data_IF_313471926035
#
_entry.id   IF_313471926035
#
_cell.length_a   1.000
_cell.length_b   1.000
_cell.length_c   1.000
_cell.angle_alpha   90.00
_cell.angle_beta   90.00
_cell.angle_gamma   90.00
#
_symmetry.space_group_name_H-M   'P 1'
#
loop_
_entity.id
_entity.type
_entity.pdbx_description
1 polymer ?
#
# COMPACT_ATOMS: atom_id res chain seq x y z
N UNK A 1 66.88 -56.77 -20.39
CA UNK A 1 66.61 -55.16 -19.59
C UNK A 1 65.49 -54.56 -20.19
N UNK A 2 64.62 -54.95 -21.40
CA UNK A 2 63.52 -54.13 -21.15
C UNK A 2 62.11 -54.49 -20.87
N UNK A 3 62.21 -55.84 -19.95
CA UNK A 3 61.17 -56.13 -19.40
C UNK A 3 61.01 -55.23 -17.49
N UNK A 4 62.22 -54.92 -17.06
CA UNK A 4 62.49 -53.90 -16.20
C UNK A 4 61.77 -52.76 -16.19
N UNK A 5 62.11 -52.12 -17.79
CA UNK A 5 61.74 -50.80 -17.97
C UNK A 5 60.18 -50.76 -18.29
N UNK A 6 59.38 -51.89 -18.39
CA UNK A 6 58.73 -51.73 -18.54
C UNK A 6 57.33 -51.34 -17.18
N UNK A 7 57.61 -52.63 -16.60
CA UNK A 7 57.37 -52.56 -15.24
C UNK A 7 57.51 -51.24 -14.43
N UNK A 8 58.46 -50.65 -14.37
CA UNK A 8 58.52 -49.10 -13.83
C UNK A 8 57.81 -48.01 -14.43
N UNK A 9 57.30 -48.24 -15.53
CA UNK A 9 56.82 -47.36 -16.19
C UNK A 9 55.12 -47.30 -16.07
N UNK A 10 54.90 -48.65 -15.92
CA UNK A 10 53.15 -49.21 -14.77
C UNK A 10 53.01 -48.88 -13.83
N UNK A 11 53.91 -48.88 -13.09
CA UNK A 11 54.04 -48.54 -11.58
C UNK A 11 54.03 -47.24 -11.67
N UNK A 12 54.82 -46.46 -12.04
CA UNK A 12 54.77 -44.93 -12.32
C UNK A 12 53.40 -44.57 -12.79
N UNK A 13 52.65 -44.87 -13.75
CA UNK A 13 51.40 -44.42 -14.08
C UNK A 13 50.70 -44.95 -13.37
N UNK A 14 50.55 -46.03 -12.56
CA UNK A 14 49.60 -46.54 -11.65
C UNK A 14 49.65 -45.50 -10.41
N UNK A 15 50.83 -45.23 -9.84
CA UNK A 15 50.96 -44.11 -8.28
C UNK A 15 50.59 -42.63 -9.12
N UNK A 16 50.83 -42.32 -9.96
CA UNK A 16 50.30 -41.02 -10.53
C UNK A 16 48.62 -40.77 -10.97
N UNK A 17 47.95 -42.26 -11.13
CA UNK A 17 46.78 -42.22 -11.65
C UNK A 17 45.82 -42.12 -9.95
N UNK A 18 46.64 -42.82 -8.88
CA UNK A 18 46.17 -43.01 -7.91
C UNK A 18 46.02 -41.65 -7.22
N UNK A 19 47.12 -41.14 -6.84
CA UNK A 19 47.46 -39.64 -6.58
C UNK A 19 46.67 -38.57 -6.97
N UNK A 20 46.41 -38.92 -8.53
CA UNK A 20 45.29 -37.75 -9.12
C UNK A 20 43.81 -38.18 -8.62
N UNK A 21 43.47 -39.22 -8.42
CA UNK A 21 42.26 -39.89 -7.53
C UNK A 21 41.97 -39.64 -5.97
N UNK A 22 42.84 -39.79 -5.81
CA UNK A 22 43.18 -39.56 -4.73
C UNK A 22 43.00 -37.85 -4.19
N UNK A 23 43.63 -37.13 -5.05
CA UNK A 23 43.68 -35.22 -4.64
C UNK A 23 41.95 -35.22 -5.40
N UNK A 24 41.22 -35.66 -6.60
CA UNK A 24 39.99 -35.30 -6.99
C UNK A 24 39.08 -35.65 -5.81
N UNK A 25 39.24 -36.72 -4.72
CA UNK A 25 38.64 -37.58 -3.59
C UNK A 25 38.69 -35.94 -2.87
N UNK A 26 39.56 -35.46 -2.75
CA UNK A 26 39.40 -34.33 -1.35
C UNK A 26 39.47 -33.15 -1.84
N UNK A 27 39.82 -32.79 -3.16
CA UNK A 27 38.93 -31.65 -3.50
C UNK A 27 37.85 -31.08 -4.07
N UNK A 28 37.26 -32.16 -4.73
CA UNK A 28 36.09 -31.82 -4.95
C UNK A 28 34.18 -31.44 -3.87
N UNK A 29 34.93 -32.84 -2.82
CA UNK A 29 33.74 -32.45 -1.46
C UNK A 29 33.56 -30.72 -1.16
N UNK A 30 35.10 -30.24 -0.75
CA UNK A 30 36.00 -28.78 -0.50
C UNK A 30 35.17 -28.13 -1.55
N UNK A 31 35.40 -27.95 -2.76
CA UNK A 31 34.42 -27.24 -3.86
C UNK A 31 33.41 -27.22 -3.77
N UNK A 32 32.62 -28.42 -3.60
CA UNK A 32 31.45 -28.43 -3.79
C UNK A 32 30.41 -27.66 -3.20
N UNK A 33 31.05 -28.10 -1.39
CA UNK A 33 30.67 -27.69 -0.21
C UNK A 33 30.95 -26.04 -0.07
N UNK A 34 31.88 -25.36 -0.47
CA UNK A 34 32.04 -24.16 -0.58
C UNK A 34 31.05 -23.50 -1.50
N UNK A 35 30.89 -23.97 -3.28
CA UNK A 35 29.73 -23.62 -4.22
C UNK A 35 28.64 -23.65 -3.80
N UNK A 36 28.41 -24.62 -2.60
CA UNK A 36 26.63 -24.90 -2.18
C UNK A 36 26.40 -23.75 -1.09
N UNK A 37 27.73 -23.36 0.26
CA UNK A 37 27.68 -22.10 0.72
C UNK A 37 27.39 -21.44 0.11
N UNK A 38 27.81 -20.86 -1.43
CA UNK A 38 27.60 -19.61 -1.81
C UNK A 38 26.49 -19.45 -2.34
N UNK A 39 25.76 -20.79 -2.85
CA UNK A 39 24.21 -20.61 -3.38
C UNK A 39 23.30 -20.64 -2.57
N UNK A 40 23.22 -20.93 -0.96
CA UNK A 40 23.03 -20.67 0.04
C UNK A 40 22.65 -19.56 1.02
N UNK A 41 23.79 -18.52 0.44
CA UNK A 41 23.70 -16.78 0.75
C UNK A 41 23.72 -16.56 -0.46
N UNK A 42 23.46 -16.79 -1.47
CA UNK A 42 23.02 -16.18 -2.84
C UNK A 42 21.09 -16.03 -2.43
N UNK A 43 20.93 -17.50 -2.50
CA UNK A 43 19.48 -17.77 -1.81
C UNK A 43 18.56 -16.97 -0.91
N UNK A 44 19.61 -16.86 0.24
CA UNK A 44 18.78 -16.10 1.11
C UNK A 44 19.09 -14.50 1.42
N UNK A 45 20.00 -14.23 0.08
CA UNK A 45 19.91 -12.58 -0.07
C UNK A 45 18.66 -12.51 -1.19
N UNK A 46 18.30 -13.37 -2.22
CA UNK A 46 17.64 -13.38 -3.06
C UNK A 46 16.21 -12.83 -2.17
N UNK A 47 16.20 -14.19 -1.26
CA UNK A 47 14.71 -14.18 -0.49
C UNK A 47 14.59 -13.68 0.34
N UNK A 48 15.75 -12.60 1.09
CA UNK A 48 15.63 -11.31 1.66
C UNK A 48 14.49 -10.12 1.00
N UNK A 49 15.54 -10.33 -0.34
CA UNK A 49 15.28 -8.69 -1.04
C UNK A 49 13.40 -9.23 -2.03
N UNK A 50 13.30 -10.51 -2.04
CA UNK A 50 11.78 -10.75 -2.50
C UNK A 50 10.96 -10.41 -1.35
N UNK A 51 11.33 -10.66 0.10
CA UNK A 51 10.50 -10.47 1.26
C UNK A 51 10.46 -9.00 1.17
N UNK A 52 11.27 -7.98 1.20
CA UNK A 52 11.42 -7.23 1.25
C UNK A 52 10.35 -6.00 0.00
N UNK A 53 10.53 -6.34 -1.36
CA UNK A 53 10.05 -6.08 -2.22
C UNK A 53 8.32 -6.16 -1.67
N UNK A 54 7.85 -7.81 -1.26
CA UNK A 54 6.60 -7.82 -1.36
C UNK A 54 6.08 -7.23 0.08
N UNK A 55 6.57 -6.90 1.14
CA UNK A 55 6.20 -6.10 2.06
C UNK A 55 5.69 -4.99 1.55
N UNK A 56 7.02 -4.09 0.80
CA UNK A 56 7.02 -2.84 0.18
C UNK A 56 5.49 -2.37 -0.68
N UNK A 57 5.46 -3.67 -1.47
CA UNK A 57 3.98 -3.49 -2.68
C UNK A 57 2.77 -3.80 -1.10
N UNK A 58 3.11 -4.51 -0.50
CA UNK A 58 1.36 -4.74 0.24
C UNK A 58 1.25 -3.53 0.68
N UNK A 59 1.96 -2.65 1.66
CA UNK A 59 2.28 -1.74 2.21
C UNK A 59 1.57 -0.51 1.01
N UNK A 60 2.12 -0.35 -0.03
CA UNK A 60 1.50 1.23 -1.49
C UNK A 60 0.22 0.02 -1.45
N UNK A 61 -0.05 -1.15 -1.54
CA UNK A 61 -1.40 -1.31 -2.34
C UNK A 61 -2.36 -1.22 -0.95
N UNK A 62 -1.78 -1.58 0.33
CA UNK A 62 -2.80 -0.90 1.34
C UNK A 62 -3.04 0.45 1.84
N UNK A 63 -1.79 1.44 1.14
CA UNK A 63 -2.09 2.77 1.08
C UNK A 63 -3.08 3.17 0.21
N UNK A 64 -3.27 2.46 -1.34
CA UNK A 64 -3.98 2.95 -2.43
C UNK A 64 -5.58 2.47 -1.99
N UNK A 65 -5.27 1.41 -1.38
CA UNK A 65 -6.86 0.97 -0.72
C UNK A 65 -7.48 2.01 0.42
N UNK A 66 -6.56 2.77 1.25
CA UNK A 66 -7.16 3.72 2.09
C UNK A 66 -7.41 4.94 1.17
N UNK A 67 -6.97 5.46 0.22
CA UNK A 67 -6.79 6.49 -0.35
C UNK A 67 -8.37 6.64 -1.05
N UNK A 68 -8.26 5.54 -1.87
CA UNK A 68 -9.60 4.98 -2.55
C UNK A 68 -11.12 5.00 -1.63
N UNK A 69 -10.61 4.79 0.08
CA UNK A 69 -11.62 4.41 0.89
C UNK A 69 -11.99 6.50 1.53
N UNK A 70 -10.73 6.86 1.51
CA UNK A 70 -10.85 8.61 1.50
C UNK A 70 -11.84 9.16 0.55
N UNK A 71 -11.56 9.05 -0.59
CA UNK A 71 -12.32 9.51 -1.45
C UNK A 71 -13.64 9.11 -1.70
N UNK A 72 -14.16 8.17 -1.54
CA UNK A 72 -15.63 7.14 -1.04
C UNK A 72 -16.29 8.20 -0.22
N UNK A 73 -14.99 8.01 1.60
CA UNK A 73 -16.15 8.86 2.53
C UNK A 73 -15.92 10.36 2.53
N UNK A 74 -15.07 11.06 1.53
CA UNK A 74 -15.38 12.71 0.99
C UNK A 74 -16.56 12.37 0.72
N UNK A 75 -17.11 11.76 -0.33
CA UNK A 75 -18.74 11.74 -0.96
C UNK A 75 -19.53 11.63 -0.29
N UNK A 76 -19.39 10.37 0.59
CA UNK A 76 -20.31 10.53 1.62
C UNK A 76 -20.82 11.36 2.24
N UNK A 77 -19.78 12.17 2.99
CA UNK A 77 -19.94 13.63 3.93
C UNK A 77 -20.51 14.41 2.76
N UNK A 78 -20.20 14.70 1.45
CA UNK A 78 -21.01 15.82 0.82
C UNK A 78 -22.49 15.65 0.65
N UNK A 79 -22.78 14.36 0.37
CA UNK A 79 -24.11 13.88 0.38
C UNK A 79 -25.20 14.34 1.49
N UNK A 80 -24.53 13.62 2.83
CA UNK A 80 -24.78 13.80 4.28
C UNK A 80 -25.01 15.75 4.75
N UNK A 81 -24.35 16.51 3.97
CA UNK A 81 -24.26 17.94 4.08
C UNK A 81 -25.44 18.09 3.52
N UNK A 82 -25.21 18.13 2.22
CA UNK A 82 -26.30 18.25 1.46
C UNK A 82 -27.83 18.00 1.78
N UNK A 83 -28.24 16.88 2.62
CA UNK A 83 -29.25 16.09 3.00
C UNK A 83 -29.35 17.02 4.45
N UNK A 84 -28.55 17.28 4.93
CA UNK A 84 -28.84 18.03 6.23
C UNK A 84 -28.92 19.35 5.98
N UNK A 85 -28.78 20.12 5.25
CA UNK A 85 -29.08 21.52 4.25
C UNK A 85 -30.74 21.55 4.06
N UNK A 86 -30.93 20.68 3.50
CA UNK A 86 -32.10 20.04 2.93
C UNK A 86 -33.10 19.92 4.14
N UNK A 87 -33.09 19.18 5.11
CA UNK A 87 -33.70 18.77 6.00
C UNK A 87 -33.88 20.32 6.84
N UNK A 88 -32.78 21.02 7.10
CA UNK A 88 -32.63 22.76 7.68
C UNK A 88 -33.79 23.12 6.94
N UNK A 89 -33.82 23.26 5.43
CA UNK A 89 -34.42 23.86 4.76
C UNK A 89 -35.96 23.48 5.02
N UNK A 90 -36.39 22.35 5.06
CA UNK A 90 -37.84 21.91 5.69
C UNK A 90 -38.26 22.33 6.78
N UNK A 91 -37.16 21.79 7.72
CA UNK A 91 -37.70 22.56 9.57
C UNK A 91 -37.91 24.21 9.35
N UNK A 92 -37.25 24.66 8.82
CA UNK A 92 -37.09 26.44 9.17
C UNK A 92 -37.89 27.11 8.01
N UNK A 93 -37.57 26.69 7.02
CA UNK A 93 -38.11 27.58 5.84
C UNK A 93 -39.89 27.15 5.61
N UNK A 94 -40.19 25.76 5.85
CA UNK A 94 -41.61 25.21 5.76
C UNK A 94 -42.18 25.03 6.65
N UNK A 95 -42.08 24.23 7.62
CA UNK A 95 -42.40 24.15 8.99
C UNK A 95 -42.73 25.22 10.37
N UNK A 96 -41.74 26.18 10.12
CA UNK A 96 -41.44 27.25 11.52
C UNK A 96 -41.20 28.52 10.87
N UNK A 97 -41.02 28.53 9.80
CA UNK A 97 -40.88 30.19 9.19
C UNK A 97 -39.89 31.11 10.32
N UNK A 98 -39.37 30.67 10.88
CA UNK A 98 -38.07 31.15 11.29
C UNK A 98 -36.96 30.30 11.81
N UNK A 99 -35.71 30.90 12.11
CA UNK A 99 -34.25 30.00 11.97
C UNK A 99 -33.56 31.09 13.30
N UNK A 100 -32.90 30.16 14.00
CA UNK A 100 -32.16 30.91 14.96
C UNK A 100 -30.53 30.89 14.72
N UNK A 101 -30.18 32.34 15.10
CA UNK A 101 -28.42 32.87 14.63
C UNK A 101 -27.52 31.56 14.77
N UNK A 102 -27.60 31.22 15.41
CA UNK A 102 -26.82 29.50 15.86
C UNK A 102 -26.77 28.96 15.20
N UNK A 103 -28.15 28.40 14.45
CA UNK A 103 -27.91 27.29 13.76
C UNK A 103 -28.00 27.94 11.69
N UNK A 104 -28.06 29.27 11.35
CA UNK A 104 -27.86 29.68 10.50
C UNK A 104 -26.19 30.12 10.39
N UNK A 105 -25.67 30.16 11.21
CA UNK A 105 -23.92 29.95 10.65
C UNK A 105 -23.62 28.31 11.03
N UNK A 106 -23.99 27.56 11.51
CA UNK A 106 -23.74 25.91 11.75
C UNK A 106 -23.96 25.52 10.13
N UNK A 107 -25.09 25.99 9.84
CA UNK A 107 -26.03 25.77 8.38
C UNK A 107 -24.76 26.95 6.81
N UNK A 108 -24.20 27.69 7.46
CA UNK A 108 -23.51 28.46 6.46
C UNK A 108 -21.94 27.71 6.25
N UNK A 109 -21.55 27.44 7.50
CA UNK A 109 -20.31 26.73 7.87
C UNK A 109 -20.17 25.35 6.74
N UNK A 110 -21.20 24.25 7.04
CA UNK A 110 -21.93 23.75 6.81
C UNK A 110 -21.51 23.54 4.75
N UNK A 111 -22.50 24.86 4.39
CA UNK A 111 -22.09 25.12 2.84
C UNK A 111 -20.84 25.41 2.86
N UNK A 112 -20.56 26.04 3.49
CA UNK A 112 -19.12 26.72 3.05
C UNK A 112 -18.21 25.33 3.32
N UNK A 113 -17.64 24.54 3.76
CA UNK A 113 -17.13 23.31 3.39
C UNK A 113 -17.87 22.32 2.05
N UNK A 114 -19.11 22.55 1.97
CA UNK A 114 -19.90 21.57 0.73
C UNK A 114 -19.38 22.19 -0.04
N UNK A 115 -19.00 24.00 -0.40
CA UNK A 115 -18.95 24.37 -1.54
C UNK A 115 -17.28 24.52 -1.90
N UNK A 116 -16.44 24.41 -0.87
CA UNK A 116 -15.10 24.03 -1.14
C UNK A 116 -14.44 22.71 -1.63
N UNK A 117 -15.16 21.40 -1.61
CA UNK A 117 -15.37 20.30 -2.30
C UNK A 117 -16.15 20.35 -3.16
N UNK A 118 -16.40 21.54 -4.37
CA UNK A 118 -16.40 21.78 -5.84
C UNK A 118 -18.08 21.46 -5.70
N UNK A 119 -19.05 21.08 -4.96
CA UNK A 119 -20.99 20.81 -5.11
C UNK A 119 -21.63 22.19 -4.87
N UNK A 120 -22.14 22.84 -5.78
CA UNK A 120 -22.30 24.46 -5.94
C UNK A 120 -23.86 24.73 -5.85
N UNK A 121 -24.60 23.35 -7.00
CA UNK A 121 -25.48 24.50 -7.79
C UNK A 121 -26.92 23.80 -6.84
N UNK A 122 -27.18 22.86 -5.78
CA UNK A 122 -28.78 22.77 -5.90
C UNK A 122 -28.91 23.18 -4.28
N UNK A 123 -27.52 23.39 -3.23
CA UNK A 123 -27.58 23.36 -1.78
C UNK A 123 -28.18 25.11 -1.58
N UNK A 124 -27.49 26.13 -2.68
CA UNK A 124 -27.12 27.76 -2.33
C UNK A 124 -28.34 28.24 -2.08
N UNK A 125 -29.13 28.30 -3.22
CA UNK A 125 -30.74 29.05 -2.88
C UNK A 125 -31.19 28.71 -1.51
N UNK A 126 -31.51 27.16 -1.11
CA UNK A 126 -31.53 26.84 0.14
C UNK A 126 -31.00 27.37 0.99
N UNK A 127 -29.65 27.53 1.67
CA UNK A 127 -28.94 28.23 2.05
C UNK A 127 -29.64 29.82 2.17
N UNK A 128 -29.53 30.56 1.24
CA UNK A 128 -29.88 31.90 0.92
C UNK A 128 -31.24 32.26 1.62
N UNK A 129 -32.31 31.63 1.43
CA UNK A 129 -33.35 31.26 1.76
C UNK A 129 -33.75 31.00 3.26
N UNK A 130 -32.33 30.50 3.95
CA UNK A 130 -32.40 30.04 5.12
C UNK A 130 -31.76 31.37 5.83
N UNK A 131 -31.06 31.58 5.14
CA UNK A 131 -30.16 32.84 6.52
C UNK A 131 -30.86 34.03 6.12
N UNK A 132 -31.89 34.33 5.23
CA UNK A 132 -33.17 35.23 4.77
C UNK A 132 -34.06 35.34 5.99
N UNK A 133 -34.45 34.18 6.78
CA UNK A 133 -35.55 34.14 7.34
C UNK A 133 -35.42 35.04 8.72
N UNK A 134 -36.53 35.01 9.77
CA UNK A 134 -36.63 35.87 10.99
C UNK A 134 -35.75 35.18 11.86
N UNK A 135 -35.28 35.41 12.85
CA UNK A 135 -34.67 35.34 14.32
C UNK A 135 -35.51 34.61 15.27
N UNK A 136 -36.88 34.94 15.31
CA UNK A 136 -37.66 34.88 15.79
C UNK A 136 -39.03 34.41 15.36
N UNK A 137 -39.71 33.90 16.16
CA UNK A 137 -40.90 33.23 15.73
C UNK A 137 -41.89 34.69 14.97
N UNK A 138 -42.47 35.01 14.44
CA UNK A 138 -43.41 35.98 14.00
C UNK A 138 -44.76 35.60 15.18
N UNK A 139 -45.03 36.00 15.64
CA UNK A 139 -46.06 36.63 16.86
C UNK A 139 -47.60 36.78 16.09
#
# INVERSE_FOLDING_TARGET
MQQATIETILKISAAITAAILGWMAVLKPLLAARKEKKHRRQDAIEKVLSDDKAYRRLVLDKLDALDGRFVVMDKIIADLQRDNIERAYCMFVVEHGYCPSGMKEAISDTFKSYKERGYNHIAKNRVDELIALPEFPQR
#
